data_IF_771176665750
#
_entry.id   IF_771176665750
#
_cell.length_a   1.000
_cell.length_b   1.000
_cell.length_c   1.000
_cell.angle_alpha   90.00
_cell.angle_beta   90.00
_cell.angle_gamma   90.00
#
_symmetry.space_group_name_H-M   'P 1'
#
loop_
_entity.id
_entity.type
_entity.pdbx_description
1 polymer ?
#
# COMPACT_ATOMS: atom_id res chain seq x y z
N UNK A 1 -10.28 -27.79 48.05
CA UNK A 1 -10.66 -28.96 46.77
C UNK A 1 -10.94 -28.80 45.82
N UNK A 2 -10.75 -28.64 44.54
CA UNK A 2 -11.39 -28.77 43.77
C UNK A 2 -10.16 -28.46 42.71
N UNK A 3 -10.02 -28.93 41.29
CA UNK A 3 -8.51 -28.80 40.78
C UNK A 3 -8.53 -28.06 39.30
N UNK A 4 -7.37 -27.29 39.69
CA UNK A 4 -6.90 -26.88 38.57
C UNK A 4 -5.78 -28.35 37.40
N UNK A 5 -6.21 -27.50 35.86
CA UNK A 5 -4.79 -28.03 35.05
C UNK A 5 -4.10 -26.45 34.65
N UNK A 6 -3.18 -26.70 34.83
CA UNK A 6 -1.98 -27.52 33.86
C UNK A 6 -1.61 -26.62 32.50
N UNK A 7 -1.15 -25.64 32.85
CA UNK A 7 -0.42 -24.43 31.12
C UNK A 7 0.47 -25.86 30.62
N UNK A 8 0.43 -26.84 29.38
CA UNK A 8 1.65 -27.26 28.81
C UNK A 8 1.97 -26.43 27.99
N UNK A 9 3.03 -26.31 27.93
CA UNK A 9 3.89 -25.97 26.47
C UNK A 9 3.61 -26.83 25.16
N UNK A 10 3.36 -26.33 24.15
CA UNK A 10 3.46 -26.79 23.06
C UNK A 10 4.10 -26.08 22.19
N UNK A 11 5.81 -26.64 21.81
CA UNK A 11 6.71 -26.23 21.03
C UNK A 11 6.38 -27.15 19.58
N UNK A 12 5.70 -27.21 18.74
CA UNK A 12 5.14 -27.22 17.75
C UNK A 12 6.52 -27.13 16.71
N UNK A 13 7.17 -27.97 16.92
CA UNK A 13 8.32 -28.32 15.59
C UNK A 13 7.41 -28.08 14.41
N UNK A 14 7.49 -27.28 13.63
CA UNK A 14 7.27 -27.18 11.97
C UNK A 14 7.65 -27.92 11.45
N UNK A 15 6.86 -29.43 10.93
CA UNK A 15 7.22 -30.27 9.47
C UNK A 15 7.17 -29.43 8.49
N UNK A 16 8.12 -29.59 7.70
CA UNK A 16 8.38 -28.85 6.26
C UNK A 16 7.20 -29.30 5.96
N UNK A 17 6.31 -28.65 5.15
CA UNK A 17 5.31 -29.16 4.27
C UNK A 17 5.92 -29.44 2.85
N UNK A 18 5.59 -31.00 2.86
CA UNK A 18 5.70 -31.17 0.76
C UNK A 18 5.62 -30.18 0.29
N UNK A 19 6.01 -29.53 -0.50
CA UNK A 19 5.60 -28.19 -1.39
C UNK A 19 4.54 -28.03 -2.39
N UNK A 20 3.54 -27.34 -1.49
CA UNK A 20 2.60 -26.63 -1.80
C UNK A 20 3.02 -25.56 -2.58
N UNK A 21 3.27 -25.50 -3.82
CA UNK A 21 3.55 -23.82 -4.28
C UNK A 21 2.76 -23.15 -3.09
N UNK A 22 3.74 -21.74 -2.85
CA UNK A 22 3.05 -20.86 -2.44
C UNK A 22 2.52 -19.57 -3.50
N UNK A 23 0.79 -19.90 -3.14
CA UNK A 23 -0.05 -19.28 -4.63
C UNK A 23 0.34 -17.82 -3.92
N UNK A 24 0.82 -16.90 -5.12
CA UNK A 24 0.58 -15.73 -5.22
C UNK A 24 -0.65 -14.76 -5.46
N UNK A 25 -0.70 -14.05 -5.20
CA UNK A 25 -1.76 -12.93 -5.04
C UNK A 25 -1.65 -11.69 -6.19
N UNK A 26 -2.43 -11.37 -6.82
CA UNK A 26 -2.86 -10.37 -7.38
C UNK A 26 -4.20 -9.76 -7.58
N UNK A 27 -4.55 -8.58 -6.84
CA UNK A 27 -6.16 -8.27 -6.92
C UNK A 27 -6.63 -9.09 -6.49
N UNK A 28 -7.76 -9.71 -7.34
CA UNK A 28 -8.82 -10.74 -7.07
C UNK A 28 -8.21 -12.14 -7.52
N UNK A 29 -7.02 -12.42 -8.18
CA UNK A 29 -6.44 -13.67 -8.03
C UNK A 29 -5.53 -13.99 -7.42
N UNK A 30 -5.34 -15.71 -7.23
CA UNK A 30 -4.56 -15.94 -6.92
C UNK A 30 -3.54 -17.16 -7.88
N UNK A 31 -2.79 -17.23 -7.82
CA UNK A 31 -1.67 -17.86 -9.03
C UNK A 31 -0.69 -18.53 -8.18
N UNK A 32 -0.39 -19.71 -9.15
CA UNK A 32 1.01 -20.44 -8.77
C UNK A 32 2.04 -19.43 -9.77
N UNK A 33 3.78 -19.13 -9.64
CA UNK A 33 4.32 -19.02 -9.95
C UNK A 33 4.49 -20.24 -11.46
N UNK A 34 4.96 -20.42 -12.52
CA UNK A 34 5.40 -21.16 -13.38
C UNK A 34 6.84 -21.12 -13.14
N UNK A 35 7.59 -22.87 -12.80
CA UNK A 35 8.37 -23.46 -12.34
C UNK A 35 9.62 -22.44 -13.30
N UNK A 36 10.36 -21.80 -12.20
CA UNK A 36 11.92 -20.93 -12.81
C UNK A 36 11.55 -19.52 -13.09
N UNK A 37 10.02 -19.02 -13.85
CA UNK A 37 9.63 -17.50 -13.87
C UNK A 37 10.11 -16.69 -12.69
N UNK A 38 10.13 -15.71 -13.10
CA UNK A 38 10.21 -14.52 -12.05
C UNK A 38 8.83 -13.53 -12.07
N UNK A 39 8.55 -12.95 -11.23
CA UNK A 39 7.75 -11.78 -11.05
C UNK A 39 8.18 -10.62 -10.83
N UNK A 40 7.75 -9.36 -11.57
CA UNK A 40 7.53 -7.96 -11.44
C UNK A 40 6.00 -7.28 -11.31
N UNK A 41 5.77 -6.75 -10.55
CA UNK A 41 4.71 -5.80 -10.70
C UNK A 41 4.63 -4.51 -11.47
N UNK A 42 4.00 -4.35 -12.53
CA UNK A 42 4.61 -2.86 -13.54
C UNK A 42 3.32 -2.48 -14.04
N UNK A 43 2.92 -1.21 -14.16
CA UNK A 43 1.97 -0.42 -14.73
C UNK A 43 0.45 -1.12 -14.41
N UNK A 44 0.46 -1.55 -12.82
CA UNK A 44 -0.62 -1.88 -12.94
C UNK A 44 -1.51 -3.27 -13.24
N UNK A 45 -0.27 -4.69 -13.66
CA UNK A 45 -0.09 -5.47 -13.93
C UNK A 45 0.73 -6.46 -13.20
N UNK A 46 0.76 -8.10 -12.86
CA UNK A 46 1.46 -8.71 -12.26
C UNK A 46 2.56 -9.36 -13.54
N UNK A 47 3.56 -8.80 -14.09
CA UNK A 47 4.55 -9.26 -15.17
C UNK A 47 5.38 -10.62 -14.32
N UNK A 48 4.90 -11.73 -15.35
CA UNK A 48 6.11 -13.27 -15.13
C UNK A 48 6.83 -13.12 -16.38
N UNK A 49 8.37 -13.49 -15.89
CA UNK A 49 8.84 -13.57 -17.26
C UNK A 49 9.55 -14.85 -17.32
N UNK A 50 9.59 -15.54 -18.49
CA UNK A 50 10.17 -16.77 -18.53
C UNK A 50 11.70 -16.78 -17.96
N UNK A 51 12.35 -18.03 -18.17
CA UNK A 51 13.67 -17.98 -17.56
C UNK A 51 14.82 -17.46 -18.79
N UNK A 52 14.62 -17.51 -20.08
CA UNK A 52 14.89 -17.27 -21.05
C UNK A 52 14.77 -15.81 -21.65
N UNK A 53 13.84 -15.60 -21.07
CA UNK A 53 13.55 -14.13 -21.64
C UNK A 53 12.61 -13.95 -23.02
N UNK A 54 12.18 -14.83 -23.46
CA UNK A 54 11.37 -15.13 -24.46
C UNK A 54 10.10 -14.70 -24.57
N UNK A 55 9.52 -15.00 -23.02
CA UNK A 55 8.24 -15.41 -22.83
C UNK A 55 7.39 -14.17 -21.96
N UNK A 56 6.62 -13.36 -22.12
CA UNK A 56 6.09 -12.81 -20.59
C UNK A 56 4.40 -13.12 -20.52
N UNK A 57 4.00 -13.63 -19.50
CA UNK A 57 2.68 -13.39 -18.94
C UNK A 57 1.93 -11.96 -18.35
N UNK A 58 1.43 -11.42 -18.86
CA UNK A 58 0.63 -10.19 -17.74
C UNK A 58 -0.31 -10.64 -17.30
N UNK A 59 -0.63 -10.67 -16.19
CA UNK A 59 -1.86 -10.23 -15.58
C UNK A 59 -2.46 -8.65 -15.27
N UNK A 60 -3.35 -8.38 -15.97
CA UNK A 60 -4.41 -7.13 -15.58
C UNK A 60 -4.83 -6.93 -14.32
N UNK A 61 -5.40 -5.61 -13.48
CA UNK A 61 -6.12 -5.28 -12.68
C UNK A 61 -7.62 -6.18 -13.59
N UNK A 62 -8.34 -6.76 -12.26
CA UNK A 62 -9.33 -6.71 -12.38
C UNK A 62 -10.37 -5.79 -12.86
N UNK A 63 -11.68 -5.63 -13.94
CA UNK A 63 -12.45 -4.61 -13.72
C UNK A 63 -13.95 -4.80 -14.03
N UNK A 64 -14.65 -3.97 -13.22
CA UNK A 64 -15.95 -4.04 -13.80
C UNK A 64 -16.46 -4.62 -14.95
N UNK A 65 -17.08 -5.55 -15.16
CA UNK A 65 -18.02 -5.14 -16.37
C UNK A 65 -19.56 -5.55 -16.16
N UNK A 66 -20.48 -4.66 -17.26
CA UNK A 66 -21.45 -4.69 -17.39
C UNK A 66 -22.25 -5.77 -18.93
N UNK A 67 -22.54 -6.62 -18.33
CA UNK A 67 -23.27 -7.86 -19.55
C UNK A 67 -22.21 -9.26 -19.18
N UNK A 68 -22.05 -9.33 -20.71
CA UNK A 68 -21.46 -10.59 -20.91
C UNK A 68 -19.74 -10.26 -21.09
N UNK A 69 -19.04 -11.85 -20.67
CA UNK A 69 -17.36 -11.27 -21.04
C UNK A 69 -17.09 -11.98 -22.85
N UNK A 70 -18.16 -12.03 -23.23
CA UNK A 70 -18.02 -11.67 -24.64
C UNK A 70 -17.77 -10.74 -25.55
N UNK A 71 -18.58 -9.77 -24.91
CA UNK A 71 -18.21 -8.32 -25.14
C UNK A 71 -16.73 -7.57 -24.99
N UNK A 72 -16.36 -7.96 -23.55
CA UNK A 72 -15.31 -7.33 -22.96
C UNK A 72 -13.92 -8.37 -23.36
N UNK A 73 -14.10 -9.75 -24.25
CA UNK A 73 -13.34 -10.09 -24.79
C UNK A 73 -13.24 -9.49 -26.46
N UNK A 74 -14.43 -8.95 -27.20
CA UNK A 74 -14.15 -7.95 -28.51
C UNK A 74 -13.61 -6.90 -28.33
N UNK A 75 -13.96 -5.99 -27.36
CA UNK A 75 -13.28 -4.87 -27.28
C UNK A 75 -12.05 -4.81 -27.11
N UNK A 76 -11.53 -5.80 -26.45
CA UNK A 76 -10.06 -5.99 -26.27
C UNK A 76 -9.48 -6.31 -27.80
N UNK A 77 -10.30 -7.67 -28.23
CA UNK A 77 -9.85 -7.71 -29.72
C UNK A 77 -10.05 -6.87 -31.07
N UNK A 78 -10.59 -5.77 -30.62
CA UNK A 78 -10.82 -4.58 -31.19
C UNK A 78 -9.98 -3.89 -31.26
N UNK A 79 -9.19 -3.25 -29.75
CA UNK A 79 -8.58 -2.89 -29.61
C UNK A 79 -7.08 -3.44 -30.53
N UNK A 80 -6.80 -4.18 -30.51
CA UNK A 80 -5.59 -5.16 -31.34
C UNK A 80 -6.18 -5.37 -32.48
N UNK A 81 -6.96 -5.49 -33.42
CA UNK A 81 -6.85 -5.01 -34.86
C UNK A 81 -6.78 -3.78 -35.07
N UNK A 82 -6.40 -2.55 -34.40
CA UNK A 82 -5.90 -1.55 -34.54
C UNK A 82 -4.14 -1.96 -34.92
N UNK A 83 -3.83 -2.81 -34.42
CA UNK A 83 -2.29 -3.06 -34.40
C UNK A 83 -1.71 -3.11 -36.08
N UNK A 84 -0.87 -2.62 -36.51
CA UNK A 84 0.05 -2.87 -37.64
C UNK A 84 0.00 -4.58 -37.84
N UNK A 85 -0.31 -5.17 -38.81
CA UNK A 85 0.21 -6.48 -39.22
C UNK A 85 -0.54 -7.31 -38.46
N UNK A 86 -1.72 -6.47 -38.10
CA UNK A 86 -2.41 -7.70 -37.08
C UNK A 86 -3.29 -8.92 -38.25
N UNK A 87 -3.52 -10.00 -37.15
CA UNK A 87 -3.65 -11.38 -37.83
C UNK A 87 -4.43 -11.97 -37.20
N UNK A 88 -5.34 -12.22 -37.03
CA UNK A 88 -6.51 -13.46 -36.06
C UNK A 88 -6.19 -15.23 -36.30
N UNK A 89 -5.38 -15.69 -35.65
CA UNK A 89 -5.23 -16.90 -35.78
C UNK A 89 -6.55 -17.85 -35.22
N UNK A 90 -7.12 -17.22 -34.31
CA UNK A 90 -8.49 -18.19 -33.52
C UNK A 90 -8.89 -17.21 -32.85
N UNK A 91 -10.07 -17.69 -32.06
CA UNK A 91 -11.11 -17.26 -30.74
C UNK A 91 -12.29 -18.48 -30.44
N UNK A 92 -11.97 -18.29 -29.11
CA UNK A 92 -12.66 -19.57 -28.47
C UNK A 92 -13.80 -18.79 -27.35
N UNK A 93 -14.51 -19.57 -27.20
CA UNK A 93 -15.39 -19.28 -25.88
C UNK A 93 -15.42 -20.33 -25.26
N UNK A 94 -15.36 -20.37 -23.98
CA UNK A 94 -15.38 -22.21 -23.07
C UNK A 94 -16.41 -21.63 -21.94
N UNK A 95 -17.60 -22.83 -21.84
CA UNK A 95 -18.59 -22.52 -20.94
C UNK A 95 -18.16 -22.45 -19.24
N UNK A 96 -17.35 -23.13 -18.82
CA UNK A 96 -17.21 -22.36 -17.26
C UNK A 96 -15.18 -23.16 -17.06
N UNK A 97 -14.92 -21.80 -16.58
CA UNK A 97 -13.33 -22.03 -15.75
C UNK A 97 -13.26 -23.12 -15.08
N UNK A 98 -12.21 -23.85 -15.79
CA UNK A 98 -11.69 -25.23 -14.79
C UNK A 98 -11.74 -24.82 -12.97
N UNK A 99 -11.15 -23.79 -12.08
CA UNK A 99 -10.84 -23.36 -11.41
C UNK A 99 -11.64 -22.42 -10.34
N UNK A 100 -12.44 -21.43 -11.28
CA UNK A 100 -13.17 -20.51 -10.36
C UNK A 100 -14.53 -20.60 -10.70
N UNK A 101 -14.79 -21.59 -11.71
CA UNK A 101 -16.55 -22.10 -11.82
C UNK A 101 -16.90 -20.55 -13.06
N UNK A 102 -16.20 -19.79 -12.97
CA UNK A 102 -16.44 -18.07 -13.93
C UNK A 102 -16.83 -18.91 -15.62
N UNK A 103 -17.05 -17.33 -16.38
CA UNK A 103 -17.19 -18.28 -17.68
C UNK A 103 -15.91 -17.46 -18.46
N UNK A 104 -15.43 -18.20 -19.69
CA UNK A 104 -13.93 -17.28 -20.05
C UNK A 104 -14.40 -17.49 -21.60
N UNK A 105 -13.10 -16.05 -22.05
CA UNK A 105 -12.95 -15.77 -23.10
C UNK A 105 -11.44 -16.08 -23.57
N UNK A 106 -11.12 -16.55 -24.91
CA UNK A 106 -9.78 -16.33 -25.31
C UNK A 106 -10.04 -16.07 -26.96
N UNK A 107 -8.81 -15.42 -27.38
CA UNK A 107 -8.06 -15.44 -28.46
C UNK A 107 -6.75 -15.00 -28.37
N UNK A 108 -6.41 -15.13 -30.06
CA UNK A 108 -5.01 -16.26 -29.82
C UNK A 108 -4.89 -14.82 -31.30
N UNK A 109 -3.95 -13.70 -31.30
CA UNK A 109 -3.75 -12.91 -32.02
C UNK A 109 -1.96 -13.02 -32.74
N UNK A 110 -1.73 -11.70 -33.70
CA UNK A 110 -0.51 -11.48 -34.32
C UNK A 110 -0.60 -10.29 -34.90
N UNK A 111 0.69 -9.20 -34.13
CA UNK A 111 0.84 -7.73 -34.87
C UNK A 111 2.40 -7.58 -34.67
N UNK A 112 2.49 -6.60 -35.23
CA UNK A 112 3.79 -5.91 -35.02
C UNK A 112 3.53 -4.93 -33.76
N UNK A 113 4.58 -4.97 -33.58
CA UNK A 113 5.04 -4.02 -32.26
C UNK A 113 6.41 -3.62 -32.16
N UNK A 114 6.59 -2.06 -32.19
CA UNK A 114 8.43 -1.68 -31.94
C UNK A 114 9.32 -2.38 -33.77
N UNK A 115 8.70 -2.84 -34.55
CA UNK A 115 9.23 -3.47 -35.74
C UNK A 115 9.30 -5.11 -35.48
N UNK A 116 8.91 -5.58 -34.58
CA UNK A 116 8.87 -6.95 -34.22
C UNK A 116 7.66 -7.70 -34.26
N UNK A 117 7.38 -9.08 -34.75
CA UNK A 117 6.28 -9.68 -34.58
C UNK A 117 5.83 -10.07 -32.88
N UNK A 118 4.59 -9.65 -32.51
CA UNK A 118 4.11 -10.36 -31.17
C UNK A 118 3.29 -11.43 -31.38
N UNK A 119 3.32 -12.33 -30.68
CA UNK A 119 1.97 -13.14 -31.35
C UNK A 119 1.52 -13.66 -28.70
N UNK A 120 0.27 -12.74 -28.95
CA UNK A 120 -0.43 -12.73 -28.00
C UNK A 120 -1.90 -13.69 -27.82
N UNK A 121 -1.83 -14.73 -26.99
CA UNK A 121 -2.80 -14.92 -26.24
C UNK A 121 -3.56 -14.80 -25.13
N UNK A 122 -4.54 -14.21 -25.49
CA UNK A 122 -5.04 -13.43 -24.58
C UNK A 122 -6.29 -14.40 -23.66
N UNK A 123 -7.01 -14.49 -22.60
CA UNK A 123 -7.66 -15.03 -21.91
C UNK A 123 -8.65 -14.21 -21.45
N UNK A 124 -9.51 -13.81 -21.17
CA UNK A 124 -10.63 -13.02 -20.31
C UNK A 124 -11.17 -14.22 -19.49
N UNK A 125 -11.00 -14.34 -17.67
CA UNK A 125 -11.63 -14.85 -17.08
C UNK A 125 -12.88 -13.83 -15.88
N UNK A 126 -13.97 -14.24 -16.07
CA UNK A 126 -15.65 -13.46 -15.45
C UNK A 126 -15.91 -14.14 -14.17
N UNK A 127 -15.97 -13.65 -12.99
CA UNK A 127 -16.21 -14.09 -11.98
C UNK A 127 -17.11 -13.23 -11.44
N UNK A 128 -18.58 -13.31 -10.98
CA UNK A 128 -19.22 -12.45 -10.37
C UNK A 128 -19.68 -11.07 -11.34
N UNK A 129 -19.27 -9.97 -10.83
CA UNK A 129 -19.39 -8.76 -11.34
C UNK A 129 -18.11 -7.98 -12.12
N UNK A 130 -16.98 -8.79 -12.25
CA UNK A 130 -15.67 -8.60 -12.38
C UNK A 130 -14.61 -9.87 -12.99
N UNK A 131 -13.97 -9.00 -14.16
CA UNK A 131 -13.59 -9.74 -14.97
C UNK A 131 -11.78 -10.10 -14.80
N UNK A 132 -10.32 -10.57 -15.31
CA UNK A 132 -9.23 -10.54 -14.82
C UNK A 132 -9.25 -10.86 -16.57
N UNK A 133 -7.92 -10.28 -17.34
CA UNK A 133 -7.15 -10.82 -18.32
C UNK A 133 -5.32 -11.01 -17.94
N UNK A 134 -5.46 -12.38 -18.62
CA UNK A 134 -4.35 -12.60 -18.69
C UNK A 134 -3.22 -12.58 -20.03
N UNK A 135 -2.90 -12.45 -20.71
CA UNK A 135 -1.94 -12.53 -22.08
C UNK A 135 -0.57 -12.98 -21.93
N UNK A 136 -0.49 -14.16 -22.85
CA UNK A 136 1.38 -14.83 -22.97
C UNK A 136 1.07 -13.64 -24.29
N UNK A 137 2.86 -13.57 -23.94
CA UNK A 137 3.08 -12.74 -25.31
C UNK A 137 4.47 -13.08 -25.47
N UNK A 138 5.19 -13.24 -26.80
CA UNK A 138 6.17 -13.60 -27.47
C UNK A 138 6.56 -13.31 -28.67
N UNK A 139 7.65 -13.63 -28.76
CA UNK A 139 8.72 -12.56 -30.37
C UNK A 139 8.33 -13.62 -31.49
N UNK A 140 7.80 -14.95 -31.43
CA UNK A 140 7.89 -16.11 -32.12
C UNK A 140 6.78 -16.92 -32.27
N UNK A 141 6.21 -17.52 -33.52
CA UNK A 141 5.56 -18.72 -33.34
C UNK A 141 6.25 -20.04 -32.59
N UNK A 142 7.34 -19.82 -32.54
CA UNK A 142 7.98 -21.20 -32.33
C UNK A 142 7.89 -20.82 -30.80
N UNK A 143 8.47 -20.07 -29.75
CA UNK A 143 8.38 -19.31 -28.78
C UNK A 143 6.54 -19.36 -28.38
N UNK A 144 5.80 -19.75 -28.88
CA UNK A 144 4.39 -19.67 -28.49
C UNK A 144 4.31 -20.95 -28.08
N UNK A 145 4.59 -21.91 -29.72
CA UNK A 145 3.92 -23.47 -29.06
C UNK A 145 4.85 -23.93 -27.90
N UNK A 146 5.84 -23.55 -27.99
CA UNK A 146 6.79 -23.69 -26.23
C UNK A 146 6.22 -23.11 -24.92
N UNK A 147 5.77 -21.51 -25.02
CA UNK A 147 4.83 -21.57 -23.87
C UNK A 147 3.92 -21.40 -23.70
N UNK A 148 2.78 -21.44 -24.47
CA UNK A 148 1.42 -22.14 -24.69
C UNK A 148 0.51 -23.33 -23.81
N UNK A 149 1.86 -23.86 -23.77
CA UNK A 149 1.85 -25.51 -23.01
C UNK A 149 2.55 -25.69 -21.25
N UNK A 150 2.66 -23.97 -20.56
CA UNK A 150 3.08 -23.77 -19.95
C UNK A 150 1.73 -22.23 -19.58
N UNK A 151 1.26 -21.83 -20.46
CA UNK A 151 0.38 -20.24 -20.16
C UNK A 151 -1.18 -21.50 -20.00
N UNK A 152 -1.04 -22.41 -20.89
CA UNK A 152 -2.93 -22.99 -20.85
C UNK A 152 -3.56 -23.55 -19.36
N UNK A 153 -2.16 -24.45 -18.89
CA UNK A 153 -2.66 -25.28 -17.67
C UNK A 153 -2.37 -23.80 -16.09
N UNK A 154 -1.26 -23.00 -16.31
CA UNK A 154 -1.09 -22.27 -15.85
C UNK A 154 -2.50 -20.91 -15.32
N UNK A 155 -3.48 -20.39 -16.92
CA UNK A 155 -4.50 -20.05 -17.11
C UNK A 155 -5.75 -21.02 -15.64
N UNK A 156 -6.18 -22.18 -16.79
CA UNK A 156 -6.83 -23.11 -15.93
C UNK A 156 -6.80 -23.17 -14.19
N UNK A 157 -5.20 -23.03 -13.85
CA UNK A 157 -5.65 -23.08 -12.45
C UNK A 157 -5.65 -21.52 -11.55
N UNK A 158 -5.59 -20.39 -12.17
CA UNK A 158 -6.17 -19.26 -11.76
C UNK A 158 -7.74 -19.85 -10.66
N UNK A 159 -7.13 -19.08 -9.65
CA UNK A 159 -8.43 -18.88 -8.56
C UNK A 159 -8.71 -17.43 -8.21
N UNK A 160 -10.07 -17.30 -8.63
CA UNK A 160 -11.29 -15.73 -8.71
C UNK A 160 -11.47 -16.15 -7.37
N UNK A 161 -10.93 -15.06 -6.47
CA UNK A 161 -11.33 -15.08 -4.80
C UNK A 161 -12.96 -14.42 -5.35
N UNK A 162 -13.03 -13.80 -5.78
CA UNK A 162 -14.46 -13.23 -5.74
C UNK A 162 -15.90 -14.35 -5.77
N UNK A 163 -15.57 -15.71 -6.08
CA UNK A 163 -15.91 -16.74 -6.15
C UNK A 163 -15.89 -18.07 -4.95
N UNK A 164 -14.70 -17.75 -4.92
CA UNK A 164 -14.29 -18.61 -3.65
C UNK A 164 -15.39 -19.05 -2.30
N UNK A 165 -16.14 -19.20 -2.21
CA UNK A 165 -16.95 -19.24 -0.75
C UNK A 165 -16.15 -19.89 0.48
N UNK A 166 -15.66 -19.06 1.19
CA UNK A 166 -15.20 -19.55 2.41
C UNK A 166 -16.42 -19.86 3.86
N UNK A 167 -17.60 -19.40 3.44
CA UNK A 167 -18.63 -19.70 4.56
C UNK A 167 -20.18 -18.88 3.95
N UNK A 168 -21.23 -19.88 4.63
CA UNK A 168 -22.63 -18.86 4.09
C UNK A 168 -22.90 -18.21 4.84
N UNK A 169 -23.41 -17.23 4.14
CA UNK A 169 -24.19 -15.82 4.84
C UNK A 169 -25.21 -15.19 4.28
N UNK A 170 -25.08 -13.88 4.39
CA UNK A 170 -25.78 -12.49 3.46
C UNK A 170 -25.46 -11.35 4.30
N UNK A 171 -24.28 -11.16 3.42
CA UNK A 171 -23.79 -11.48 1.86
C UNK A 171 -23.19 -13.03 2.44
N UNK A 172 -22.38 -13.30 1.40
CA UNK A 172 -21.32 -15.03 1.63
C UNK A 172 -20.37 -14.23 2.06
N UNK A 173 -19.44 -15.01 2.62
CA UNK A 173 -17.89 -14.76 2.98
C UNK A 173 -17.16 -15.42 1.91
N UNK A 174 -16.52 -14.15 0.96
CA UNK A 174 -15.67 -15.03 0.31
C UNK A 174 -13.87 -14.59 0.39
N UNK A 175 -13.18 -15.70 -0.39
CA UNK A 175 -11.57 -14.99 -0.15
C UNK A 175 -11.41 -13.47 -0.45
N UNK A 176 -11.90 -13.19 -1.60
CA UNK A 176 -12.26 -11.77 -1.70
C UNK A 176 -12.58 -10.94 -0.49
N UNK A 177 -13.36 -11.18 0.12
CA UNK A 177 -13.79 -10.17 1.23
C UNK A 177 -12.90 -10.09 2.44
N UNK A 178 -12.47 -11.34 2.54
CA UNK A 178 -11.43 -11.49 3.87
C UNK A 178 -10.27 -11.50 3.45
N UNK A 179 -9.26 -11.75 1.93
CA UNK A 179 -8.23 -10.71 1.60
C UNK A 179 -7.86 -9.01 2.06
N UNK A 180 -9.40 -8.87 0.94
CA UNK A 180 -9.48 -7.19 1.34
C UNK A 180 -9.04 -6.70 2.66
N UNK A 181 -10.32 -7.57 3.86
CA UNK A 181 -10.55 -6.93 5.23
C UNK A 181 -9.00 -7.30 5.49
N UNK A 182 -8.07 -8.17 5.50
CA UNK A 182 -6.71 -7.68 6.48
C UNK A 182 -6.09 -7.08 5.12
N UNK A 183 -5.67 -7.32 4.09
CA UNK A 183 -5.41 -5.95 2.97
C UNK A 183 -5.42 -4.29 4.11
N UNK A 184 -6.70 -3.84 4.20
CA UNK A 184 -7.10 -2.87 4.87
C UNK A 184 -6.62 -2.53 6.36
N UNK A 185 -6.54 -3.65 6.93
CA UNK A 185 -5.85 -3.94 8.43
C UNK A 185 -4.48 -3.32 8.15
N UNK A 186 -3.66 -4.35 7.53
CA UNK A 186 -2.32 -4.03 7.09
C UNK A 186 -1.87 -2.99 6.66
N UNK A 187 -2.89 -2.05 5.80
CA UNK A 187 -2.78 -0.70 5.74
C UNK A 187 -3.10 0.39 6.61
N UNK A 188 -3.74 -0.25 7.24
CA UNK A 188 -3.92 0.82 8.61
C UNK A 188 -3.52 0.94 9.42
N UNK A 189 -2.58 -0.11 9.88
CA UNK A 189 -1.60 -0.37 10.71
C UNK A 189 -0.10 0.13 10.42
N UNK A 190 0.10 0.05 8.72
CA UNK A 190 1.17 0.82 8.19
C UNK A 190 2.37 -0.67 8.12
N UNK A 191 1.79 -2.20 8.61
CA UNK A 191 3.17 -3.10 8.99
C UNK A 191 2.04 -4.52 8.10
N UNK A 192 2.75 -4.94 7.58
CA UNK A 192 2.85 -6.18 7.11
C UNK A 192 2.34 -7.62 8.05
N UNK A 193 1.43 -8.23 8.20
CA UNK A 193 0.72 -9.22 8.73
C UNK A 193 1.62 -10.32 8.34
N UNK A 194 2.13 -11.06 9.08
CA UNK A 194 2.64 -12.56 8.82
C UNK A 194 1.35 -13.17 9.02
N UNK A 195 2.43 -14.60 7.97
CA UNK A 195 0.98 -15.56 7.63
C UNK A 195 0.20 -15.98 9.25
N UNK A 196 0.56 -16.79 9.82
CA UNK A 196 0.00 -16.73 10.92
C UNK A 196 -1.06 -15.32 11.33
N UNK A 197 -0.41 -14.07 12.04
CA UNK A 197 -1.00 -13.13 12.42
C UNK A 197 -2.52 -13.13 10.92
N UNK A 198 -2.01 -13.10 9.87
CA UNK A 198 -3.17 -13.40 8.82
C UNK A 198 -4.63 -14.69 9.36
N UNK A 199 -3.59 -15.50 9.35
CA UNK A 199 -4.79 -17.00 9.99
C UNK A 199 -5.65 -16.42 11.61
N UNK A 200 -5.44 -15.81 12.20
CA UNK A 200 -5.81 -15.08 13.19
C UNK A 200 -6.88 -14.57 12.83
N UNK A 201 -6.52 -13.42 11.86
CA UNK A 201 -7.78 -12.95 11.31
C UNK A 201 -8.71 -13.38 10.69
N UNK A 202 -8.21 -14.20 9.60
CA UNK A 202 -9.08 -15.27 9.22
C UNK A 202 -10.16 -15.93 9.98
N UNK A 203 -9.64 -16.97 11.06
CA UNK A 203 -10.49 -17.74 12.10
C UNK A 203 -11.25 -16.80 12.64
N UNK A 204 -11.02 -15.85 13.09
CA UNK A 204 -12.09 -14.85 14.00
C UNK A 204 -13.08 -14.28 12.80
N UNK A 205 -12.86 -14.02 11.61
CA UNK A 205 -13.89 -13.37 10.53
C UNK A 205 -14.60 -14.12 9.81
N UNK A 206 -14.17 -15.76 9.63
CA UNK A 206 -14.92 -16.97 9.94
C UNK A 206 -15.83 -16.82 10.61
N UNK A 207 -15.31 -16.72 11.86
CA UNK A 207 -16.85 -17.09 12.87
C UNK A 207 -17.59 -16.63 13.37
N UNK A 208 -18.00 -15.12 12.81
CA UNK A 208 -18.65 -14.14 12.57
C UNK A 208 -20.02 -14.64 11.51
N UNK A 209 -19.19 -14.50 10.38
CA UNK A 209 -20.15 -15.72 9.85
C UNK A 209 -21.06 -17.31 9.88
N UNK A 210 -20.34 -18.14 10.64
CA UNK A 210 -20.66 -19.15 11.35
C UNK A 210 -21.77 -19.04 12.71
N UNK A 211 -21.09 -17.81 13.34
CA UNK A 211 -22.25 -17.53 14.35
C UNK A 211 -23.56 -16.34 13.78
N UNK A 212 -23.84 -16.51 12.32
CA UNK A 212 -24.08 -15.28 12.08
C UNK A 212 -24.76 -13.76 12.78
N UNK A 213 -23.42 -13.63 13.36
CA UNK A 213 -23.53 -12.17 13.95
C UNK A 213 -22.83 -10.70 12.81
N UNK A 214 -24.77 -10.51 13.00
CA UNK A 214 -24.73 -9.22 11.40
C UNK A 214 -24.30 -8.09 11.86
N UNK A 215 -23.94 -7.79 12.91
CA UNK A 215 -23.27 -6.49 13.29
C UNK A 215 -21.74 -6.55 12.73
N UNK A 216 -21.18 -7.79 12.75
CA UNK A 216 -19.80 -7.60 12.97
C UNK A 216 -19.90 -7.91 10.54
N UNK A 217 -21.27 -8.81 10.49
CA UNK A 217 -20.98 -8.79 9.22
C UNK A 217 -21.23 -7.25 8.33
N UNK A 218 -21.97 -6.62 8.98
CA UNK A 218 -21.93 -5.60 8.30
C UNK A 218 -21.48 -4.45 8.91
N UNK A 219 -20.69 -4.69 9.69
CA UNK A 219 -19.00 -3.99 9.78
C UNK A 219 -17.64 -4.02 9.36
N UNK A 220 -17.80 -5.32 8.77
CA UNK A 220 -16.91 -5.80 7.56
C UNK A 220 -17.28 -5.46 6.16
N UNK A 221 -18.70 -5.32 5.98
CA UNK A 221 -19.19 -4.57 4.90
C UNK A 221 -18.86 -3.16 4.68
N UNK A 222 -19.04 -2.64 5.80
CA UNK A 222 -19.10 -1.20 5.52
C UNK A 222 -17.42 -0.75 5.63
N UNK A 223 -16.48 -1.54 6.09
CA UNK A 223 -14.81 -1.23 6.15
C UNK A 223 -14.42 -1.58 4.55
N UNK A 224 -14.95 -2.36 3.86
CA UNK A 224 -15.13 -2.40 2.17
C UNK A 224 -15.57 -1.48 1.55
N UNK A 225 -16.38 -0.75 1.83
CA UNK A 225 -16.43 0.36 1.09
C UNK A 225 -16.46 1.74 1.09
N UNK A 226 -15.82 1.79 2.73
CA UNK A 226 -14.73 2.51 3.17
C UNK A 226 -13.31 2.51 2.43
N UNK A 227 -12.70 1.54 2.07
CA UNK A 227 -12.31 0.93 1.09
C UNK A 227 -12.00 1.56 -0.08
N UNK A 228 -13.22 1.22 -0.68
CA UNK A 228 -13.44 1.19 -2.36
C UNK A 228 -13.81 3.13 -2.13
N UNK A 229 -14.10 3.61 -1.48
CA UNK A 229 -14.15 5.08 -1.63
C UNK A 229 -12.44 5.60 -1.50
N UNK A 230 -12.04 5.11 -0.34
CA UNK A 230 -10.48 5.69 -0.20
C UNK A 230 -10.21 5.54 -1.60
N UNK A 231 -10.05 3.91 -2.55
CA UNK A 231 -8.91 3.56 -3.89
C UNK A 231 -9.70 4.64 -4.59
N UNK A 232 -10.34 5.83 -4.58
CA UNK A 232 -10.72 6.82 -5.66
C UNK A 232 -9.71 8.48 -4.84
N UNK A 233 -9.49 7.90 -3.72
CA UNK A 233 -8.76 9.30 -3.09
C UNK A 233 -7.45 9.49 -3.41
N UNK A 234 -6.57 10.41 -3.54
CA UNK A 234 -5.67 10.72 -3.66
C UNK A 234 -4.16 10.07 -2.69
N UNK A 235 -3.23 9.81 -3.73
CA UNK A 235 -2.63 9.03 -2.18
C UNK A 235 -2.17 9.67 -1.30
N UNK A 236 -2.21 11.14 -1.08
CA UNK A 236 -1.97 12.30 0.00
C UNK A 236 -3.11 12.18 0.82
N UNK A 237 -3.84 12.40 0.40
CA UNK A 237 -5.65 12.52 0.98
C UNK A 237 -5.66 11.09 1.61
N UNK A 238 -5.36 9.47 0.80
CA UNK A 238 -5.71 8.85 1.78
C UNK A 238 -5.06 8.43 3.18
N UNK A 239 -3.72 9.03 3.11
CA UNK A 239 -2.75 9.26 4.17
C UNK A 239 -3.08 9.84 5.20
N UNK A 240 -3.81 10.94 5.21
CA UNK A 240 -4.51 11.67 6.25
C UNK A 240 -5.43 11.04 6.87
N UNK A 241 -6.85 10.09 6.10
CA UNK A 241 -7.87 9.46 6.31
C UNK A 241 -7.46 8.33 6.97
N UNK A 242 -6.21 8.02 6.94
CA UNK A 242 -5.62 6.68 7.26
C UNK A 242 -5.23 6.94 8.98
N UNK A 243 -4.45 8.00 8.89
CA UNK A 243 -3.80 8.47 10.43
C UNK A 243 -5.48 8.78 11.54
N UNK A 244 -6.12 9.26 11.12
CA UNK A 244 -7.14 9.70 11.43
C UNK A 244 -8.23 8.36 11.84
N UNK A 245 -8.22 7.17 11.07
CA UNK A 245 -8.75 5.63 11.04
C UNK A 245 -8.20 5.10 12.02
N UNK A 246 -6.51 4.66 12.08
CA UNK A 246 -6.06 4.17 13.12
C UNK A 246 -6.01 4.88 14.60
N UNK A 247 -5.76 6.32 14.81
CA UNK A 247 -6.21 6.25 16.31
C UNK A 247 -7.82 5.65 16.66
N UNK A 248 -8.53 6.18 15.55
CA UNK A 248 -9.77 5.69 16.05
C UNK A 248 -10.14 3.94 15.98
N UNK A 249 -9.57 3.13 15.31
CA UNK A 249 -8.86 1.66 15.37
C UNK A 249 -8.67 1.53 16.69
N UNK A 250 -7.47 2.18 16.94
CA UNK A 250 -6.72 1.91 18.15
C UNK A 250 -7.46 1.67 19.34
N UNK A 251 -8.17 3.11 19.53
CA UNK A 251 -8.83 3.52 20.37
C UNK A 251 -10.13 1.75 20.98
N UNK A 252 -10.78 1.53 19.81
CA UNK A 252 -11.86 0.59 19.82
C UNK A 252 -10.74 -0.87 20.23
N UNK A 253 -9.73 -1.21 19.71
CA UNK A 253 -9.01 -2.67 19.89
C UNK A 253 -8.69 -2.33 21.27
N UNK A 254 -8.52 -1.23 22.45
CA UNK A 254 -8.02 -1.36 23.95
C UNK A 254 -9.31 -1.33 23.90
N UNK A 255 -10.48 -0.82 23.97
CA UNK A 255 -11.98 -1.65 24.82
C UNK A 255 -12.06 -2.73 24.61
N UNK A 256 -12.41 -3.52 23.48
CA UNK A 256 -12.11 -5.26 23.44
C UNK A 256 -10.82 -5.74 23.48
N UNK A 257 -10.57 -6.05 24.90
CA UNK A 257 -9.49 -6.69 25.20
C UNK A 257 -9.89 -8.40 25.73
N UNK A 258 -11.26 -8.72 25.05
CA UNK A 258 -11.07 -10.06 25.01
C UNK A 258 -10.88 -10.73 23.95
N UNK A 259 -10.87 -9.84 22.47
CA UNK A 259 -10.39 -10.41 21.06
C UNK A 259 -9.59 -10.62 21.09
N UNK A 260 -8.68 -11.86 20.68
CA UNK A 260 -7.50 -11.75 20.52
C UNK A 260 -7.07 -11.39 19.13
N UNK A 261 -7.77 -10.57 18.39
CA UNK A 261 -7.58 -9.96 17.12
C UNK A 261 -7.04 -8.48 17.61
N UNK A 262 -7.87 -8.17 18.49
CA UNK A 262 -7.58 -6.83 18.93
C UNK A 262 -6.36 -6.82 19.68
N UNK A 263 -6.24 -7.48 20.07
CA UNK A 263 -4.70 -7.55 21.49
C UNK A 263 -3.31 -7.69 20.27
N UNK A 264 -3.87 -8.71 19.22
CA UNK A 264 -2.69 -9.09 18.24
C UNK A 264 -2.48 -7.82 17.44
N UNK A 265 -3.34 -7.01 16.99
CA UNK A 265 -3.26 -5.68 16.41
C UNK A 265 -2.52 -4.85 17.00
N UNK A 266 -2.78 -5.02 18.49
CA UNK A 266 -2.39 -3.28 19.14
C UNK A 266 -0.39 -4.07 19.69
N UNK A 267 -0.17 -5.75 19.36
CA UNK A 267 0.62 -5.78 19.11
C UNK A 267 1.65 -5.90 18.40
N UNK A 268 1.00 -5.74 17.24
CA UNK A 268 1.79 -5.42 15.80
C UNK A 268 2.66 -3.92 15.74
N UNK A 269 0.94 -3.20 16.02
CA UNK A 269 1.30 -1.72 15.72
C UNK A 269 2.35 -1.08 16.66
N UNK A 270 2.04 -1.70 18.72
CA UNK A 270 3.34 -1.58 19.22
C UNK A 270 4.84 -1.58 18.55
N UNK A 271 4.94 -3.24 18.26
CA UNK A 271 6.10 -3.13 17.68
C UNK A 271 6.55 -2.80 16.31
N UNK A 272 5.65 -2.71 15.57
CA UNK A 272 5.86 -1.37 14.43
C UNK A 272 6.55 0.14 14.62
N UNK A 273 6.48 0.30 16.15
CA UNK A 273 6.27 1.98 16.66
C UNK A 273 6.99 1.91 17.71
N UNK A 274 7.96 0.77 17.65
CA UNK A 274 9.07 1.01 19.49
C UNK A 274 9.56 2.40 19.46
N UNK A 275 9.82 2.30 20.33
CA UNK A 275 10.22 3.78 21.27
C UNK A 275 11.68 4.08 20.80
N UNK A 276 11.88 4.74 19.73
CA UNK A 276 13.54 5.06 19.55
C UNK A 276 14.45 5.47 20.57
N UNK A 277 13.35 6.39 21.49
CA UNK A 277 14.32 6.92 22.43
C UNK A 277 12.93 7.55 23.95
N UNK A 278 12.93 7.27 25.21
CA UNK A 278 12.41 7.55 25.96
C UNK A 278 11.55 8.68 25.86
N UNK A 279 10.76 9.08 26.74
CA UNK A 279 9.75 10.48 26.79
C UNK A 279 8.67 10.30 26.50
N UNK A 280 7.75 11.45 26.99
CA UNK A 280 6.40 11.50 26.81
C UNK A 280 6.11 12.70 26.06
N UNK A 281 5.28 11.80 24.59
CA UNK A 281 4.97 10.79 24.15
C UNK A 281 6.28 10.29 23.94
N UNK A 282 6.68 9.06 23.76
CA UNK A 282 8.28 8.80 23.80
C UNK A 282 8.18 8.87 22.31
N UNK A 283 9.35 8.67 21.72
CA UNK A 283 9.79 8.90 20.11
C UNK A 283 10.03 7.90 19.48
N UNK A 284 9.04 8.09 18.26
CA UNK A 284 8.43 6.78 17.35
C UNK A 284 9.88 7.09 16.07
N UNK A 285 10.00 6.19 15.05
CA UNK A 285 10.48 6.46 13.90
C UNK A 285 9.64 7.02 12.82
N UNK A 286 8.13 7.06 12.88
CA UNK A 286 7.27 7.34 12.37
C UNK A 286 7.24 9.00 12.14
N UNK A 287 7.00 9.22 13.53
CA UNK A 287 7.37 10.95 13.93
C UNK A 287 8.61 11.64 13.60
N UNK A 288 9.44 10.80 14.03
CA UNK A 288 10.80 12.29 12.76
C UNK A 288 10.89 12.04 11.55
N UNK A 289 10.40 10.81 11.40
CA UNK A 289 10.38 10.40 9.39
C UNK A 289 9.56 11.50 8.94
N UNK A 290 8.36 11.96 9.83
CA UNK A 290 7.01 12.77 9.29
C UNK A 290 8.11 14.07 9.27
N UNK A 291 8.48 14.00 10.47
CA UNK A 291 8.84 15.53 10.79
C UNK A 291 9.79 16.44 10.13
N UNK A 292 10.88 14.95 9.48
CA UNK A 292 12.30 15.33 8.91
C UNK A 292 11.76 15.51 6.99
N UNK A 293 10.46 15.04 6.75
CA UNK A 293 9.81 15.82 5.31
C UNK A 293 9.17 16.77 5.49
N UNK A 294 8.71 17.04 6.22
CA UNK A 294 7.83 18.21 7.07
C UNK A 294 9.03 19.69 6.83
N UNK A 295 10.12 19.49 7.68
CA UNK A 295 11.44 20.18 7.55
C UNK A 295 12.16 20.57 5.93
N UNK A 296 12.39 19.23 5.54
CA UNK A 296 12.80 19.75 4.05
C UNK A 296 11.85 19.83 3.04
N UNK A 297 9.95 19.55 3.19
CA UNK A 297 9.49 20.12 2.41
C UNK A 297 9.44 21.96 2.79
N UNK A 298 9.27 22.75 3.41
CA UNK A 298 9.18 23.93 4.17
C UNK A 298 10.73 24.52 3.54
N UNK A 299 11.84 23.74 3.64
CA UNK A 299 13.17 24.62 3.64
C UNK A 299 12.98 24.68 1.67
N UNK A 300 12.75 23.61 1.35
CA UNK A 300 12.76 23.36 -0.32
C UNK A 300 11.99 24.23 -1.36
N UNK A 301 11.02 24.99 -0.15
CA UNK A 301 9.52 25.49 -0.66
C UNK A 301 10.48 27.52 -0.41
N UNK A 302 10.88 27.59 0.80
CA UNK A 302 11.42 28.21 0.83
C UNK A 302 12.72 28.79 0.13
N UNK A 303 13.30 28.03 -0.43
CA UNK A 303 14.67 27.98 -1.35
C UNK A 303 14.09 28.28 -2.92
N UNK A 304 12.99 27.76 -2.97
CA UNK A 304 12.51 27.46 -4.40
C UNK A 304 12.73 26.18 -4.99
N UNK A 305 12.62 25.01 -4.32
CA UNK A 305 13.62 23.97 -4.91
C UNK A 305 12.65 22.77 -4.27
N UNK A 306 12.21 21.42 -5.09
CA UNK A 306 11.75 20.64 -4.59
C UNK A 306 12.30 19.45 -4.49
N UNK A 307 12.70 18.85 -3.12
CA UNK A 307 13.46 17.86 -2.43
C UNK A 307 12.89 16.81 -1.95
N UNK A 308 13.26 15.36 -2.44
CA UNK A 308 12.96 14.53 -1.97
C UNK A 308 14.39 13.94 -0.58
N UNK A 309 13.66 13.64 0.96
CA UNK A 309 14.28 13.28 1.64
C UNK A 309 14.61 11.72 1.87
N UNK A 310 16.42 11.64 1.62
CA UNK A 310 16.74 10.36 1.31
C UNK A 310 16.50 9.23 2.45
N UNK A 311 16.51 8.36 2.88
CA UNK A 311 16.05 7.23 3.86
C UNK A 311 17.85 7.44 5.19
N UNK A 312 18.36 7.56 4.22
CA UNK A 312 20.09 7.82 5.30
C UNK A 312 19.78 9.18 5.79
N UNK A 313 19.20 10.49 4.88
CA UNK A 313 19.04 11.80 5.67
C UNK A 313 17.51 11.56 7.16
N UNK A 314 16.88 10.24 6.64
CA UNK A 314 15.97 10.41 7.76
C UNK A 314 16.41 9.99 8.86
N UNK A 315 17.55 8.48 8.76
CA UNK A 315 18.31 8.18 9.67
C UNK A 315 18.83 9.02 10.45
N UNK A 316 19.47 9.44 10.02
CA UNK A 316 20.65 10.43 10.43
C UNK A 316 19.44 11.45 11.69
N UNK A 317 18.83 11.87 10.81
CA UNK A 317 18.04 12.86 12.15
C UNK A 317 17.10 12.00 12.89
N UNK A 318 16.89 10.76 13.12
CA UNK A 318 16.19 9.97 13.94
C UNK A 318 17.09 9.83 15.18
N UNK A 319 18.45 9.58 14.88
CA UNK A 319 19.19 9.24 15.67
C UNK A 319 19.49 10.58 16.52
N UNK A 320 19.64 12.06 16.17
CA UNK A 320 19.68 12.95 16.63
C UNK A 320 19.48 13.57 17.24
N UNK A 321 17.46 13.34 16.99
CA UNK A 321 16.43 13.79 17.43
C UNK A 321 16.56 13.02 18.84
N UNK A 322 16.73 11.62 18.76
CA UNK A 322 16.46 10.91 20.04
C UNK A 322 17.59 10.75 21.29
N UNK A 323 19.15 11.41 20.24
CA UNK A 323 20.23 11.72 21.67
C UNK A 323 19.20 12.51 22.39
N UNK A 324 18.96 13.73 22.12
CA UNK A 324 18.10 15.17 23.01
C UNK A 324 16.68 14.50 23.20
N UNK A 325 15.95 13.44 22.99
CA UNK A 325 14.82 13.91 23.17
C UNK A 325 14.06 13.50 24.25
N UNK A 326 14.71 12.81 24.98
CA UNK A 326 14.07 13.05 26.92
C UNK A 326 14.53 14.21 27.85
N UNK A 327 15.15 15.37 27.13
CA UNK A 327 15.33 16.66 27.58
C UNK A 327 15.03 17.61 27.20
N UNK A 328 14.36 17.32 25.86
CA UNK A 328 13.66 18.50 25.35
C UNK A 328 12.38 18.38 25.74
N UNK A 329 11.95 20.03 26.03
CA UNK A 329 10.62 20.38 26.42
C UNK A 329 9.38 19.52 26.03
N UNK A 330 8.30 19.38 26.90
CA UNK A 330 6.69 18.56 26.47
C UNK A 330 6.15 19.05 25.34
N UNK A 331 5.97 20.23 25.51
CA UNK A 331 5.56 21.22 23.80
C UNK A 331 6.13 20.60 22.68
N UNK A 332 7.63 20.60 22.62
CA UNK A 332 8.37 20.55 21.73
C UNK A 332 8.21 18.51 21.09
N UNK A 333 8.16 17.44 22.25
CA UNK A 333 7.61 16.40 22.11
C UNK A 333 6.24 16.17 21.47
N UNK A 334 5.28 16.87 22.20
CA UNK A 334 4.68 16.80 21.42
C UNK A 334 3.98 16.85 20.09
N UNK A 335 4.68 17.71 19.67
CA UNK A 335 4.57 18.63 17.97
C UNK A 335 5.60 17.39 17.10
N UNK A 336 6.48 16.71 17.95
CA UNK A 336 7.32 16.25 17.01
C UNK A 336 6.31 14.54 16.93
N UNK A 337 6.23 14.34 17.89
CA UNK A 337 4.98 13.15 17.74
C UNK A 337 3.66 13.18 16.88
N UNK A 338 2.85 14.61 17.02
CA UNK A 338 1.87 15.41 15.88
C UNK A 338 2.56 15.19 14.98
N UNK A 339 3.67 15.33 14.27
CA UNK A 339 4.05 15.38 12.85
C UNK A 339 3.49 14.89 11.58
N UNK A 340 3.02 13.10 12.08
CA UNK A 340 2.67 12.33 10.80
C UNK A 340 1.49 12.56 10.11
N UNK A 341 0.04 13.52 11.25
CA UNK A 341 -0.69 13.91 11.16
C UNK A 341 -0.81 15.24 10.50
N UNK A 342 0.24 16.18 11.26
CA UNK A 342 0.12 17.56 10.83
C UNK A 342 1.10 17.55 8.87
N UNK A 343 2.13 16.45 8.97
CA UNK A 343 2.84 16.98 7.73
C UNK A 343 1.99 16.05 6.18
N UNK A 344 0.78 15.12 6.80
CA UNK A 344 -0.19 14.61 6.09
C UNK A 344 -1.15 15.72 5.94
N UNK A 345 -1.46 16.37 6.53
CA UNK A 345 -2.33 17.86 6.77
C UNK A 345 -2.38 19.09 5.11
N UNK A 346 -0.49 18.87 5.67
CA UNK A 346 0.02 20.59 4.76
C UNK A 346 -0.32 19.68 3.53
N UNK A 347 0.34 18.60 3.20
CA UNK A 347 0.31 17.60 1.76
C UNK A 347 -0.77 18.38 1.03
N UNK A 348 -1.50 17.70 1.57
CA UNK A 348 -3.37 17.95 0.93
C UNK A 348 -3.66 19.68 0.49
N UNK A 349 -3.29 20.15 1.83
CA UNK A 349 -3.30 21.69 1.80
C UNK A 349 -3.03 22.40 0.82
N UNK A 350 -1.66 22.15 0.95
CA UNK A 350 -0.58 23.34 -0.05
C UNK A 350 -0.97 23.52 -1.66
N UNK A 351 -1.20 22.43 -2.39
CA UNK A 351 -2.19 22.81 -3.74
C UNK A 351 -2.75 23.88 -3.82
N UNK A 352 -3.73 23.91 -2.31
CA UNK A 352 -5.34 24.68 -2.41
C UNK A 352 -4.94 25.61 -1.57
N UNK A 353 -3.38 26.16 -1.04
CA UNK A 353 -3.17 27.50 -0.27
C UNK A 353 -2.86 28.76 -1.78
N UNK A 354 -3.97 30.01 -1.45
CA UNK A 354 -3.97 31.07 -1.99
C UNK A 354 -2.44 31.29 -1.98
N UNK A 355 -2.09 32.64 -2.99
CA UNK A 355 -0.36 33.17 -3.05
C UNK A 355 -0.89 33.93 -1.72
N UNK A 356 -1.44 34.54 -0.94
CA UNK A 356 -0.98 35.39 0.16
C UNK A 356 -0.59 34.12 1.20
N UNK A 357 -1.35 33.32 1.36
CA UNK A 357 -1.13 32.12 2.35
C UNK A 357 -0.09 31.61 2.34
N UNK A 358 0.25 31.20 0.65
CA UNK A 358 1.90 30.56 0.70
C UNK A 358 2.95 31.29 0.94
N UNK A 359 2.59 32.80 0.47
CA UNK A 359 3.78 33.96 0.92
C UNK A 359 3.94 34.04 2.24
N UNK A 360 2.75 34.14 3.01
CA UNK A 360 3.21 34.22 4.63
C UNK A 360 3.29 32.63 5.22
N UNK A 361 3.21 31.42 4.78
CA UNK A 361 3.94 30.57 4.98
C UNK A 361 5.24 30.75 5.12
N UNK A 362 5.83 31.07 3.52
CA UNK A 362 7.11 30.93 3.24
C UNK A 362 7.74 31.90 3.57
N UNK A 363 7.23 33.30 4.32
CA UNK A 363 7.76 34.27 5.21
C UNK A 363 8.17 33.99 6.26
N UNK A 364 7.59 32.99 6.97
CA UNK A 364 7.27 32.77 8.17
C UNK A 364 9.26 31.42 7.80
N UNK A 365 8.76 30.36 7.30
CA UNK A 365 9.88 29.62 7.31
C UNK A 365 10.87 30.81 6.39
N UNK A 366 11.01 31.64 6.03
CA UNK A 366 12.35 32.08 5.93
C UNK A 366 13.25 32.98 7.13
N UNK A 367 12.38 33.31 7.80
CA UNK A 367 12.28 34.43 9.38
C UNK A 367 12.81 33.01 10.31
N UNK A 368 12.62 32.32 9.95
CA UNK A 368 12.95 30.71 11.39
C UNK A 368 14.35 30.36 10.46
N UNK A 369 15.30 30.43 11.93
CA UNK A 369 16.34 30.38 11.38
C UNK A 369 16.78 28.74 11.18
N UNK A 370 16.44 27.86 11.28
CA UNK A 370 16.40 26.70 11.21
C UNK A 370 16.35 26.24 9.58
N UNK A 371 15.19 26.77 9.09
CA UNK A 371 14.89 26.55 7.79
C UNK A 371 15.42 27.65 6.64
N UNK A 372 16.23 28.50 7.39
CA UNK A 372 17.14 29.58 7.50
C UNK A 372 18.44 28.62 6.69
N UNK A 373 19.06 27.65 7.68
CA UNK A 373 19.73 27.19 7.67
C UNK A 373 19.56 26.09 6.51
N UNK A 374 18.60 25.16 6.94
CA UNK A 374 18.18 24.38 5.88
C UNK A 374 18.33 24.60 4.67
N UNK A 375 17.60 25.52 3.93
CA UNK A 375 17.20 26.26 2.99
C UNK A 375 18.52 26.78 2.15
N UNK A 376 19.67 27.02 2.89
CA UNK A 376 21.01 27.29 2.38
C UNK A 376 21.83 26.18 2.09
N UNK A 377 21.89 25.52 2.83
CA UNK A 377 22.52 23.63 2.54
C UNK A 377 21.54 22.76 1.59
N UNK A 378 20.18 23.13 1.09
CA UNK A 378 19.82 22.43 -0.26
C UNK A 378 19.93 23.27 -1.00
N UNK A 379 20.37 24.98 -1.26
CA UNK A 379 20.47 25.73 -2.51
C UNK A 379 22.10 24.97 -2.71
N UNK A 380 23.12 25.11 -1.68
CA UNK A 380 24.36 24.60 -1.91
C UNK A 380 24.34 23.30 -2.17
N UNK A 381 23.78 22.45 -1.99
CA UNK A 381 23.52 20.70 -2.47
C UNK A 381 23.23 20.98 -4.10
N UNK A 382 21.69 21.60 -4.73
CA UNK A 382 21.35 21.63 -5.75
C UNK A 382 22.22 22.35 -6.66
N UNK A 383 23.20 23.45 -6.26
CA UNK A 383 24.08 23.85 -6.89
C UNK A 383 25.31 22.71 -7.04
N UNK A 384 25.46 21.83 -6.17
CA UNK A 384 26.71 20.97 -6.31
C UNK A 384 26.58 19.61 -7.14
N UNK A 385 24.82 19.22 -6.97
CA UNK A 385 24.74 18.45 -7.91
C UNK A 385 24.43 18.63 -9.50
N UNK A 386 24.88 20.11 -9.58
CA UNK A 386 24.97 20.65 -10.85
C UNK A 386 25.96 20.59 -11.27
N UNK A 387 27.28 20.27 -10.28
CA UNK A 387 28.37 20.39 -10.44
C UNK A 387 29.57 19.16 -10.49
N UNK A 388 28.39 17.89 -9.73
CA UNK A 388 29.62 16.79 -9.49
C UNK A 388 29.27 16.40 -8.26
N UNK A 389 28.99 14.60 -8.03
CA UNK A 389 28.75 13.88 -6.65
C UNK A 389 30.48 13.51 -5.80
N UNK A 390 30.97 14.99 -5.94
CA UNK A 390 32.14 14.53 -4.69
C UNK A 390 32.04 15.84 -3.28
N UNK A 391 31.21 16.79 -3.33
CA UNK A 391 30.75 17.07 -1.97
C UNK A 391 30.03 16.39 -0.81
N UNK A 392 29.48 14.99 -1.42
CA UNK A 392 28.50 14.57 -0.37
C UNK A 392 29.49 14.21 1.23
N UNK A 393 30.58 14.07 1.63
CA UNK A 393 30.85 13.49 2.13
C UNK A 393 31.22 14.74 3.64
N UNK A 394 31.29 16.17 2.87
CA UNK A 394 31.37 17.23 3.77
C UNK A 394 29.95 18.06 4.25
N UNK A 395 29.21 17.71 3.70
CA UNK A 395 27.53 18.08 3.91
C UNK A 395 27.12 17.01 5.52
N UNK A 396 27.28 15.95 5.22
CA UNK A 396 27.49 14.98 6.71
C UNK A 396 27.83 15.55 7.50
N UNK A 397 29.34 16.52 8.20
CA UNK A 397 29.79 16.83 9.14
C UNK A 397 28.86 18.21 9.57
N UNK A 398 28.72 18.87 8.62
CA UNK A 398 27.93 20.25 9.37
C UNK A 398 26.22 19.83 9.71
N UNK A 399 25.78 18.59 8.73
CA UNK A 399 24.23 18.61 9.66
C UNK A 399 24.13 18.07 11.49
N UNK A 400 25.58 17.77 11.05
CA UNK A 400 25.23 17.39 13.07
C UNK A 400 25.68 18.02 14.05
N UNK A 401 25.78 19.55 13.60
CA UNK A 401 25.47 20.80 14.39
C UNK A 401 24.27 21.75 14.47
N UNK A 402 23.60 21.51 13.44
CA UNK A 402 22.49 22.10 12.91
C UNK A 402 21.55 21.45 13.76
N UNK A 403 20.91 20.24 13.58
CA UNK A 403 20.20 19.34 14.25
C UNK A 403 19.44 19.98 15.64
N UNK A 404 20.69 20.24 16.19
CA UNK A 404 20.60 20.81 17.84
C UNK A 404 19.92 22.30 18.25
N UNK A 405 20.01 23.19 16.81
CA UNK A 405 19.64 24.04 16.94
C UNK A 405 18.07 24.58 16.04
N UNK A 406 17.80 23.73 15.24
CA UNK A 406 16.55 22.89 14.64
C UNK A 406 15.51 22.44 15.83
N UNK A 407 15.61 22.33 17.16
CA UNK A 407 15.70 22.68 18.47
C UNK A 407 14.22 23.83 18.50
N UNK A 408 14.47 25.22 18.74
CA UNK A 408 13.69 25.66 19.23
C UNK A 408 12.44 26.26 19.24
N UNK A 409 12.33 26.90 17.15
CA UNK A 409 11.62 27.60 16.38
C UNK A 409 10.03 26.82 15.91
N UNK A 410 10.11 25.64 15.57
CA UNK A 410 9.06 25.36 14.52
C UNK A 410 7.46 25.33 15.65
N UNK A 411 7.32 25.83 16.82
CA UNK A 411 5.65 25.79 17.72
C UNK A 411 5.00 27.31 16.77
N UNK A 412 5.48 28.05 16.72
CA UNK A 412 4.69 29.53 16.54
C UNK A 412 4.01 29.26 14.60
N UNK A 413 5.09 28.58 13.82
CA UNK A 413 4.13 28.17 12.02
C UNK A 413 3.55 27.31 12.46
N UNK A 414 3.11 25.80 13.23
CA UNK A 414 2.15 24.86 14.05
C UNK A 414 1.32 25.52 14.54
N UNK A 415 1.21 26.32 15.01
CA UNK A 415 -0.03 27.41 15.21
C UNK A 415 -0.91 27.72 14.15
N UNK A 416 0.10 28.77 13.58
CA UNK A 416 -0.84 29.04 12.28
C UNK A 416 -1.23 28.12 11.41
N UNK A 417 -0.70 27.28 11.27
CA UNK A 417 -1.21 25.69 10.30
C UNK A 417 -2.48 25.52 11.27
N UNK A 418 -2.28 24.73 12.24
CA UNK A 418 -3.81 24.85 13.19
C UNK A 418 -5.05 25.35 13.37
N UNK A 419 -4.20 26.85 13.34
CA UNK A 419 -5.54 28.22 13.28
C UNK A 419 -6.01 28.25 12.15
N UNK A 420 -5.45 27.74 11.30
CA UNK A 420 -6.20 27.44 9.84
C UNK A 420 -6.54 26.29 8.83
N UNK A 421 -6.16 24.91 9.62
CA UNK A 421 -7.00 23.78 9.34
C UNK A 421 -8.28 23.32 10.16
N UNK A 422 -7.73 24.14 11.45
CA UNK A 422 -9.07 24.56 12.08
C UNK A 422 -10.58 25.24 11.90
N UNK A 423 -10.49 25.42 11.17
CA UNK A 423 -11.84 26.12 10.37
C UNK A 423 -13.22 25.14 10.64
N UNK A 424 -13.87 25.55 11.86
CA UNK A 424 -15.23 25.29 12.14
C UNK A 424 -16.05 24.19 11.70
N UNK A 425 -15.10 22.73 12.00
CA UNK A 425 -15.79 21.93 11.69
C UNK A 425 -16.18 21.36 13.12
N UNK A 426 -17.37 21.49 13.77
CA UNK A 426 -17.59 21.27 14.78
C UNK A 426 -18.51 19.67 14.49
N UNK A 427 -17.73 18.34 14.53
CA UNK A 427 -18.71 17.47 14.98
C UNK A 427 -19.55 17.45 16.28
N UNK A 428 -20.68 18.02 16.17
CA UNK A 428 -21.93 17.83 17.37
C UNK A 428 -22.24 15.82 17.06
N UNK A 429 -22.24 15.28 17.92
CA UNK A 429 -23.08 14.01 17.91
C UNK A 429 -24.41 14.31 18.89
N UNK A 430 -25.14 14.32 17.92
CA UNK A 430 -26.76 14.28 18.54
C UNK A 430 -26.89 12.96 19.13
N UNK A 431 -27.06 12.70 19.98
CA UNK A 431 -27.42 11.19 20.63
C UNK A 431 -29.09 11.22 21.02
#
# INVERSE_FOLDING_TARGET
MLARPALLLLLCAIAPSVHGQELQRFDIVHFGLPAGWTRADESGAAVLQSPDGKATIRLAKSAPYAGNLKAVAEAKLAEARQRAEFFQHAGRTGNTHATSGGEWQAFFVQYASEGRAVFDWTLCVGAGKRYVMASLLTGSADDYGVYAKVFGPWCDALQLTTVEVLEKGSPRLTRFTLDETIDFVEWLIHSPLTAQQRGTIETEVRSYWKAKNQAEIDGITELLKVRSELAKVKPEERELVRQALLEEGLNQWREDKESPVCRMLLEVHAAANQPIAPGEPPLVRQAVDAYAEYLYFAAGKAADIDVQVSAETKQKLAEEVAKGYAKMPQDRRELIASMPMTWAGLRIAWPGLDEAQKSRLLAAWKEDDQMKKLSIQLSSLSMQNLLSNQARLQAQQMHFQMMSNIMQSNFDTMRIIASNMGGNTRYEYRW
#
